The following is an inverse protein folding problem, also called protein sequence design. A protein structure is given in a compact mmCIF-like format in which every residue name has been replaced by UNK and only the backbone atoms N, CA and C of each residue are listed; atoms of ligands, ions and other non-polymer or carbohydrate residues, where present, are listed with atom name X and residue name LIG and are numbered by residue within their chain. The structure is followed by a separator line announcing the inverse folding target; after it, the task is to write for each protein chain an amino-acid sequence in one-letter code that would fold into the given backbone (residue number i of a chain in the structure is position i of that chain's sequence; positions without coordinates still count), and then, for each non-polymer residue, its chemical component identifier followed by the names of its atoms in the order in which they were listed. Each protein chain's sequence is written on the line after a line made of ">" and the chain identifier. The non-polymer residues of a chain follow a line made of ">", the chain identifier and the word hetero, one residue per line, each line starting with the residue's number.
data_IF_347983187032
#
_entry.id   IF_347983187032
#
_cell.length_a   1.000
_cell.length_b   1.000
_cell.length_c   1.000
_cell.angle_alpha   90.00
_cell.angle_beta   90.00
_cell.angle_gamma   90.00
#
_symmetry.space_group_name_H-M   'P 1'
#
loop_
_entity.id
_entity.type
_entity.pdbx_description
1 polymer ?
#
# COMPACT_ATOMS: atom_id res chain seq x y z
N UNK A 1 -8.48 -3.43 -22.19
CA UNK A 1 -7.59 -4.27 -22.85
C UNK A 1 -7.37 -5.42 -21.89
N UNK A 2 -7.27 -7.00 -21.63
CA UNK A 2 -6.61 -7.41 -20.54
C UNK A 2 -4.82 -7.69 -21.10
N UNK A 3 -4.46 -6.86 -20.19
CA UNK A 3 -3.06 -7.17 -19.89
C UNK A 3 -2.90 -8.59 -19.35
N UNK A 4 -2.24 -9.74 -20.74
CA UNK A 4 -1.89 -10.93 -19.93
C UNK A 4 -0.61 -10.88 -19.12
N UNK A 5 -0.75 -11.37 -18.21
CA UNK A 5 0.40 -11.51 -16.68
C UNK A 5 1.57 -12.18 -17.63
N UNK A 6 2.41 -10.79 -17.88
CA UNK A 6 3.83 -11.58 -17.95
C UNK A 6 4.67 -11.82 -17.09
N UNK A 7 4.73 -13.29 -16.28
CA UNK A 7 5.05 -14.27 -15.66
C UNK A 7 6.82 -14.11 -15.58
N UNK A 8 6.79 -13.65 -16.31
CA UNK A 8 8.94 -13.90 -16.50
C UNK A 8 9.09 -12.97 -15.43
N UNK A 9 9.85 -13.59 -14.70
CA UNK A 9 10.28 -13.00 -13.26
C UNK A 9 11.58 -12.76 -13.72
N UNK A 10 12.27 -13.00 -15.04
CA UNK A 10 13.86 -12.94 -15.78
C UNK A 10 14.14 -11.31 -16.66
N UNK A 11 12.60 -10.74 -16.95
CA UNK A 11 12.39 -9.66 -17.39
C UNK A 11 13.34 -8.18 -16.65
N UNK A 12 13.76 -7.29 -17.36
CA UNK A 12 14.05 -6.12 -16.82
C UNK A 12 13.12 -5.24 -15.75
N UNK A 13 14.17 -4.74 -14.30
CA UNK A 13 12.93 -4.12 -13.52
C UNK A 13 12.02 -3.25 -13.95
N UNK A 14 12.89 -2.63 -14.88
CA UNK A 14 12.30 -1.19 -15.69
C UNK A 14 10.61 -2.02 -16.74
N UNK A 15 9.91 -1.66 -16.52
CA UNK A 15 8.83 -1.75 -17.32
C UNK A 15 9.12 -1.08 -18.79
N UNK A 16 9.36 -1.84 -19.93
CA UNK A 16 9.81 -0.83 -21.39
C UNK A 16 8.73 -1.53 -21.91
N UNK A 17 7.26 -0.80 -21.90
CA UNK A 17 6.55 -0.82 -22.92
C UNK A 17 6.72 -0.51 -24.35
N UNK A 18 7.10 -1.00 -25.60
CA UNK A 18 7.16 -0.75 -26.87
C UNK A 18 6.10 -1.21 -27.44
N UNK A 19 4.59 0.02 -27.13
CA UNK A 19 3.65 -0.92 -27.66
C UNK A 19 3.76 0.57 -28.93
N UNK A 20 3.98 0.13 -29.93
CA UNK A 20 3.66 0.75 -31.31
C UNK A 20 2.08 1.15 -31.55
N UNK A 21 1.62 2.57 -30.73
CA UNK A 21 0.62 3.30 -31.24
C UNK A 21 0.84 3.34 -33.17
N UNK A 22 0.35 2.70 -33.82
CA UNK A 22 0.07 3.78 -35.27
C UNK A 22 1.81 3.62 -35.78
N UNK A 23 2.56 3.39 -35.29
CA UNK A 23 4.10 3.91 -36.09
C UNK A 23 5.02 4.46 -35.06
N UNK A 24 4.42 5.47 -34.44
CA UNK A 24 5.12 6.42 -33.07
C UNK A 24 4.94 6.16 -31.98
N UNK A 25 6.14 5.67 -31.41
CA UNK A 25 6.81 5.18 -30.25
C UNK A 25 6.60 6.62 -29.34
N UNK A 26 5.48 6.71 -28.37
CA UNK A 26 5.27 7.70 -27.25
C UNK A 26 6.31 7.97 -27.04
N UNK A 27 7.18 9.31 -26.80
CA UNK A 27 8.57 9.67 -25.82
C UNK A 27 7.93 9.92 -24.24
N UNK A 28 8.42 8.64 -23.58
CA UNK A 28 7.71 8.74 -22.11
C UNK A 28 8.44 9.89 -21.42
N UNK A 29 7.52 10.44 -20.35
CA UNK A 29 8.43 11.60 -19.27
C UNK A 29 8.04 11.02 -18.14
N UNK A 30 8.71 11.83 -17.64
CA UNK A 30 9.04 11.40 -15.99
C UNK A 30 9.87 10.53 -15.62
N UNK A 31 10.02 9.51 -14.25
CA UNK A 31 10.25 8.49 -13.82
C UNK A 31 9.10 7.51 -14.62
N UNK A 32 9.50 6.29 -14.67
CA UNK A 32 8.29 4.96 -15.19
C UNK A 32 8.65 4.07 -13.97
N UNK A 33 7.11 3.50 -13.97
CA UNK A 33 7.05 2.04 -12.91
C UNK A 33 7.94 0.85 -13.44
N UNK A 34 8.58 -0.14 -12.35
CA UNK A 34 8.98 -1.32 -12.97
C UNK A 34 7.49 -2.24 -12.61
N UNK A 35 7.66 -3.17 -13.56
CA UNK A 35 6.15 -3.90 -12.97
C UNK A 35 5.65 -4.28 -12.13
N UNK A 36 6.56 -4.32 -10.76
CA UNK A 36 5.86 -4.80 -9.55
C UNK A 36 5.20 -3.57 -8.73
N UNK A 37 5.61 -2.27 -9.64
CA UNK A 37 4.94 -0.91 -9.12
C UNK A 37 3.75 -0.84 -9.88
N UNK A 38 3.36 -1.69 -10.75
CA UNK A 38 1.82 -1.73 -11.80
C UNK A 38 1.52 -2.48 -11.50
N UNK A 39 1.53 -3.94 -10.83
CA UNK A 39 0.69 -4.77 -10.36
C UNK A 39 0.15 -4.41 -8.88
N UNK A 40 1.45 -3.65 -7.82
CA UNK A 40 1.31 -3.24 -6.66
C UNK A 40 -0.12 -2.08 -6.66
N UNK A 41 -0.02 -1.13 -7.59
CA UNK A 41 -1.33 -0.41 -7.85
C UNK A 41 -2.79 -1.02 -8.31
N UNK A 42 -2.28 -2.20 -9.56
CA UNK A 42 -3.35 -2.88 -9.52
C UNK A 42 -4.37 -3.68 -8.72
N UNK A 43 -3.74 -3.65 -7.27
CA UNK A 43 -4.23 -4.54 -6.14
C UNK A 43 -5.04 -3.78 -5.78
N UNK A 44 -4.97 -1.87 -5.73
CA UNK A 44 -5.48 -1.11 -4.47
C UNK A 44 -5.49 -0.84 -3.24
N UNK A 45 -5.38 -2.18 -2.91
CA UNK A 45 -5.56 -2.73 -1.16
C UNK A 45 -5.01 -4.04 -0.79
N UNK A 46 -3.79 -3.98 0.25
CA UNK A 46 -3.83 -4.75 0.68
C UNK A 46 -3.97 -5.08 2.25
N UNK A 47 -3.74 -6.17 2.90
CA UNK A 47 -4.34 -6.72 3.93
C UNK A 47 -2.65 -6.41 5.17
N UNK A 48 -2.60 -5.97 6.05
CA UNK A 48 -1.86 -5.86 7.18
C UNK A 48 -2.26 -6.59 8.34
N UNK A 49 -1.41 -7.86 8.80
CA UNK A 49 -1.82 -8.91 10.05
C UNK A 49 -0.91 -8.10 11.07
N UNK A 50 -1.18 -7.16 12.04
CA UNK A 50 -0.74 -7.41 13.51
C UNK A 50 -1.13 -8.29 14.17
N UNK A 51 0.52 -9.31 14.56
CA UNK A 51 0.08 -10.38 15.72
C UNK A 51 1.27 -11.02 16.21
N UNK A 52 0.94 -10.84 17.06
CA UNK A 52 2.60 -11.52 17.75
C UNK A 52 2.55 -10.85 19.61
N UNK A 53 3.31 -10.35 20.36
CA UNK A 53 3.18 -10.40 22.15
C UNK A 53 2.41 -9.38 22.51
N UNK A 54 2.30 -8.58 21.60
CA UNK A 54 1.78 -7.46 21.98
C UNK A 54 0.11 -7.83 21.67
N UNK A 55 -0.39 -8.35 20.95
CA UNK A 55 -1.49 -9.02 20.70
C UNK A 55 -2.02 -9.78 22.33
N UNK A 56 -1.08 -9.89 22.97
CA UNK A 56 -1.44 -10.62 24.50
C UNK A 56 -1.42 -10.04 25.47
N UNK A 57 -0.56 -8.86 25.47
CA UNK A 57 -0.33 -8.31 26.64
C UNK A 57 -1.34 -6.47 26.28
N UNK A 58 -1.73 -6.75 25.31
CA UNK A 58 -2.63 -5.67 24.89
C UNK A 58 -2.18 -4.29 24.96
N UNK A 59 -0.77 -4.06 24.29
CA UNK A 59 0.07 -2.63 24.07
C UNK A 59 0.20 -2.39 22.14
N UNK A 60 0.41 -1.63 22.21
CA UNK A 60 0.55 -1.23 21.15
C UNK A 60 2.45 -1.09 20.82
N UNK A 61 3.29 -0.86 21.63
CA UNK A 61 4.39 -0.82 21.68
C UNK A 61 5.39 -1.48 23.13
N UNK A 62 5.54 -2.65 22.98
CA UNK A 62 6.17 -3.74 24.19
C UNK A 62 7.40 -2.99 24.35
N UNK A 63 7.82 -3.15 25.66
CA UNK A 63 9.02 -3.04 26.31
C UNK A 63 10.71 -3.88 26.07
N UNK A 64 10.41 -4.82 25.02
CA UNK A 64 11.29 -6.21 25.02
C UNK A 64 11.27 -6.93 26.20
N UNK A 65 11.09 -6.69 27.25
CA UNK A 65 10.77 -7.47 28.45
C UNK A 65 9.84 -8.70 28.78
N UNK A 66 8.84 -8.70 27.84
CA UNK A 66 7.40 -9.10 28.27
C UNK A 66 7.98 -10.70 28.26
N UNK A 67 7.30 -11.62 28.89
CA UNK A 67 7.66 -13.13 29.73
C UNK A 67 7.14 -13.80 27.94
N UNK A 68 7.96 -14.64 27.59
CA UNK A 68 7.26 -15.70 26.95
C UNK A 68 6.29 -16.70 27.35
N UNK A 69 5.64 -16.48 28.60
CA UNK A 69 4.62 -17.31 29.36
C UNK A 69 3.56 -16.40 28.80
N UNK A 70 4.11 -14.76 28.76
CA UNK A 70 2.56 -14.19 28.32
C UNK A 70 1.71 -14.14 27.08
N UNK A 71 2.45 -15.08 25.84
CA UNK A 71 2.56 -15.51 24.93
C UNK A 71 1.22 -16.77 25.05
N UNK A 72 -0.04 -16.71 25.06
CA UNK A 72 -0.48 -17.79 25.34
C UNK A 72 -1.56 -18.67 24.43
N UNK A 73 -0.96 -18.57 23.12
CA UNK A 73 -1.65 -18.67 21.94
C UNK A 73 -1.39 -20.54 21.95
N UNK A 74 -3.16 -20.79 21.89
CA UNK A 74 -3.23 -22.42 21.68
C UNK A 74 -2.98 -22.67 20.23
N UNK A 75 -3.24 -22.16 19.32
CA UNK A 75 -4.07 -22.34 17.73
C UNK A 75 -4.53 -20.77 17.06
N UNK A 76 -3.86 -21.29 15.72
CA UNK A 76 -4.19 -20.38 14.71
C UNK A 76 -4.51 -20.66 13.48
N UNK A 77 -5.93 -20.29 12.88
CA UNK A 77 -6.20 -21.16 12.42
C UNK A 77 -5.63 -20.31 10.51
N UNK A 78 -4.23 -20.66 10.51
CA UNK A 78 -3.94 -19.76 9.12
C UNK A 78 -4.62 -19.71 7.47
N UNK A 79 -5.41 -21.18 7.49
CA UNK A 79 -5.79 -21.31 6.24
C UNK A 79 -7.08 -20.41 6.13
N UNK A 80 -7.93 -20.19 7.38
CA UNK A 80 -9.37 -19.46 7.62
C UNK A 80 -8.98 -18.38 7.20
N UNK A 81 -8.07 -17.84 7.73
CA UNK A 81 -6.77 -16.26 7.74
C UNK A 81 -7.31 -15.99 6.29
N UNK A 82 -6.20 -16.54 5.96
CA UNK A 82 -5.83 -16.16 4.68
C UNK A 82 -6.74 -16.33 3.32
N UNK A 83 -7.34 -17.21 3.99
CA UNK A 83 -9.10 -17.85 2.49
C UNK A 83 -10.04 -16.45 3.42
N UNK A 84 -10.00 -16.12 4.59
CA UNK A 84 -10.92 -14.79 4.66
C UNK A 84 -10.86 -13.33 3.56
N UNK A 85 -9.49 -13.21 4.16
CA UNK A 85 -8.82 -12.14 3.48
C UNK A 85 -9.10 -12.61 2.06
N UNK A 86 -8.85 -13.20 1.26
CA UNK A 86 -9.10 -13.50 -0.31
C UNK A 86 -10.44 -13.32 -0.44
N UNK A 87 -11.75 -14.29 -0.06
CA UNK A 87 -13.12 -14.20 -0.34
C UNK A 87 -13.07 -12.85 0.18
N UNK A 88 -12.52 -11.26 0.64
CA UNK A 88 -12.97 -10.64 0.78
C UNK A 88 -12.34 -9.25 -0.33
N UNK A 89 -11.28 -10.06 -1.08
CA UNK A 89 -10.62 -9.34 -2.40
C UNK A 89 -9.15 -8.72 -1.92
N UNK A 90 -9.02 -8.69 -0.74
CA UNK A 90 -6.96 -9.00 -0.40
C UNK A 90 -6.29 -9.99 -1.86
N UNK A 91 -5.06 -9.30 -2.25
CA UNK A 91 -4.68 -10.17 -2.88
C UNK A 91 -3.11 -10.29 -2.33
N UNK A 92 -2.82 -9.16 -1.15
CA UNK A 92 -1.62 -9.23 -0.74
C UNK A 92 -1.57 -8.93 0.94
N UNK A 93 -0.67 -9.88 1.42
CA UNK A 93 -0.47 -10.11 3.48
C UNK A 93 0.61 -9.19 3.97
N UNK A 94 0.66 -8.42 4.76
CA UNK A 94 2.40 -7.82 5.31
C UNK A 94 2.06 -8.65 6.42
N UNK A 95 2.74 -9.05 6.52
CA UNK A 95 2.66 -10.13 8.30
C UNK A 95 3.62 -9.05 9.07
N UNK A 96 3.62 -8.80 10.46
CA UNK A 96 4.10 -8.35 11.60
C UNK A 96 5.45 -9.86 12.00
N UNK A 97 6.35 -9.98 11.43
CA UNK A 97 7.30 -10.64 11.80
C UNK A 97 7.93 -10.39 13.12
N UNK A 98 8.40 -9.36 13.03
CA UNK A 98 9.04 -9.27 14.50
C UNK A 98 8.70 -7.46 14.49
N UNK A 99 8.15 -7.11 15.95
CA UNK A 99 7.62 -5.76 16.34
C UNK A 99 8.56 -4.75 17.07
N UNK A 100 8.97 -3.53 17.36
CA UNK A 100 9.55 -2.90 17.99
C UNK A 100 10.13 -3.70 19.39
N UNK A 101 9.34 -4.88 19.95
CA UNK A 101 9.25 -5.99 21.06
C UNK A 101 10.78 -6.77 20.86
N UNK A 102 11.29 -6.60 19.68
CA UNK A 102 11.93 -8.00 19.41
C UNK A 102 11.51 -9.49 19.45
N UNK A 103 9.88 -9.38 20.04
CA UNK A 103 9.59 -10.95 19.84
C UNK A 103 9.71 -11.40 18.34
N UNK A 104 10.44 -12.29 17.73
CA UNK A 104 10.53 -12.89 16.59
C UNK A 104 9.37 -14.04 16.46
N UNK A 105 8.65 -14.01 15.06
CA UNK A 105 7.31 -14.61 15.13
C UNK A 105 7.65 -15.92 14.12
N UNK A 106 9.01 -16.41 14.26
CA UNK A 106 9.64 -17.27 13.30
C UNK A 106 10.73 -17.80 14.34
N UNK A 107 11.35 -19.29 13.86
CA UNK A 107 12.37 -19.90 14.22
C UNK A 107 13.87 -19.41 14.21
N UNK A 108 14.09 -18.02 14.87
CA UNK A 108 15.34 -17.53 14.62
C UNK A 108 16.69 -18.30 15.44
N UNK A 109 17.30 -17.99 14.70
CA UNK A 109 18.85 -18.52 16.03
C UNK A 109 19.61 -17.49 16.67
N UNK A 110 19.39 -16.34 16.21
CA UNK A 110 19.88 -14.85 16.78
C UNK A 110 18.89 -14.48 17.73
N UNK A 111 17.94 -14.76 18.56
CA UNK A 111 17.90 -14.34 19.43
C UNK A 111 16.34 -15.85 20.41
N UNK A 112 16.84 -15.37 21.79
CA UNK A 112 15.58 -16.50 22.49
C UNK A 112 14.68 -15.71 22.38
N UNK A 113 14.58 -14.77 22.35
CA UNK A 113 13.29 -14.10 22.33
C UNK A 113 12.08 -14.19 21.00
N UNK A 114 11.32 -15.64 20.96
CA UNK A 114 10.92 -16.21 19.70
C UNK A 114 9.78 -16.86 19.83
N UNK A 115 8.83 -17.01 19.12
CA UNK A 115 7.62 -17.72 19.42
C UNK A 115 7.76 -19.71 19.77
N UNK A 116 8.79 -19.94 19.07
CA UNK A 116 9.19 -21.40 19.09
C UNK A 116 9.81 -21.89 20.40
N UNK A 117 9.90 -20.96 21.72
CA UNK A 117 10.23 -20.82 22.74
C UNK A 117 8.90 -20.66 23.79
N UNK A 118 7.95 -20.07 23.25
CA UNK A 118 7.00 -20.05 24.18
C UNK A 118 5.86 -21.62 23.95
N UNK A 119 4.70 -21.73 25.07
CA UNK A 119 3.91 -23.08 25.24
C UNK A 119 3.37 -23.21 23.64
N UNK A 120 3.51 -22.43 22.94
CA UNK A 120 2.60 -22.05 20.87
C UNK A 120 3.55 -23.43 20.82
N UNK A 121 5.20 -23.02 20.34
CA UNK A 121 6.36 -24.08 19.97
C UNK A 121 6.31 -24.52 18.29
N UNK A 122 5.43 -23.38 17.73
CA UNK A 122 5.59 -23.52 15.97
C UNK A 122 6.07 -22.24 15.30
N UNK A 123 6.46 -22.46 14.77
CA UNK A 123 6.96 -21.34 13.66
C UNK A 123 5.72 -20.45 12.89
N UNK A 124 5.74 -19.43 13.31
CA UNK A 124 3.86 -19.03 12.83
C UNK A 124 4.47 -18.29 11.54
N UNK A 125 5.53 -17.71 11.54
CA UNK A 125 5.64 -17.11 9.32
C UNK A 125 5.83 -18.33 8.66
N UNK A 126 6.43 -19.65 9.07
CA UNK A 126 6.70 -20.60 8.35
C UNK A 126 4.87 -21.34 8.11
N UNK A 127 4.19 -21.53 9.18
CA UNK A 127 2.71 -21.65 8.91
C UNK A 127 1.75 -20.93 8.22
N UNK A 128 1.82 -19.63 8.00
CA UNK A 128 1.16 -18.41 7.53
C UNK A 128 1.81 -18.29 6.13
N UNK A 129 3.09 -18.65 6.03
CA UNK A 129 3.54 -18.81 4.58
C UNK A 129 3.12 -19.60 3.88
N UNK A 130 2.99 -21.18 4.16
CA UNK A 130 2.15 -21.85 3.93
C UNK A 130 0.66 -22.03 3.24
N UNK A 131 0.19 -21.19 4.01
CA UNK A 131 -1.50 -20.83 4.26
C UNK A 131 -1.71 -19.53 2.97
N UNK A 132 -0.55 -19.00 2.69
CA UNK A 132 -0.24 -17.64 1.37
C UNK A 132 0.02 -18.42 0.49
N UNK A 133 0.68 -19.37 0.04
CA UNK A 133 1.01 -20.77 -0.92
C UNK A 133 -0.24 -21.25 -1.03
N UNK A 134 -0.84 -22.03 -0.35
CA UNK A 134 -2.00 -22.77 -1.00
C UNK A 134 -3.35 -21.91 -1.35
N UNK A 135 -3.36 -20.57 -0.89
CA UNK A 135 -4.85 -19.57 -1.72
C UNK A 135 -3.66 -18.38 -2.74
N UNK A 136 -2.75 -18.68 -3.03
CA UNK A 136 -1.89 -17.90 -3.68
C UNK A 136 -2.27 -16.12 -3.14
N UNK A 137 -1.98 -15.88 -2.21
CA UNK A 137 -1.82 -14.84 -1.26
C UNK A 137 -0.19 -14.14 -1.59
N UNK A 138 -0.28 -12.94 -2.22
CA UNK A 138 1.14 -12.59 -2.24
C UNK A 138 1.47 -11.96 -0.55
N UNK A 139 2.42 -12.12 -0.24
CA UNK A 139 3.31 -12.27 0.96
C UNK A 139 3.83 -10.71 1.09
N UNK A 140 3.97 -10.03 2.12
CA UNK A 140 5.08 -9.34 2.73
C UNK A 140 5.74 -9.44 3.81
N UNK A 141 6.57 -8.82 4.26
CA UNK A 141 6.70 -8.79 5.48
C UNK A 141 7.35 -7.68 6.04
N UNK A 142 6.87 -7.47 7.51
CA UNK A 142 7.10 -6.61 8.25
C UNK A 142 8.20 -6.80 9.50
N UNK A 143 9.60 -6.49 9.04
CA UNK A 143 10.73 -6.93 10.36
C UNK A 143 11.18 -5.16 10.88
N UNK A 144 10.48 -4.96 12.18
CA UNK A 144 11.16 -3.65 12.68
C UNK A 144 12.41 -3.31 12.86
N UNK A 145 13.25 -2.57 12.15
CA UNK A 145 14.72 -2.34 12.76
C UNK A 145 14.89 -1.61 13.73
N UNK A 146 13.77 -1.42 14.70
CA UNK A 146 13.80 -0.91 15.69
C UNK A 146 13.62 -2.16 16.80
N UNK A 147 14.49 -2.34 17.63
CA UNK A 147 14.25 -3.76 18.66
C UNK A 147 14.80 -3.31 20.15
N UNK A 148 14.19 -3.04 20.99
CA UNK A 148 14.26 -2.84 22.52
C UNK A 148 14.40 -3.76 23.30
N UNK A 149 14.64 -5.41 22.66
CA UNK A 149 15.05 -6.15 23.29
C UNK A 149 16.77 -6.44 22.95
N UNK A 150 16.85 -6.08 21.87
CA UNK A 150 18.29 -6.78 21.44
C UNK A 150 19.03 -5.43 22.09
N UNK A 151 20.26 -6.16 22.71
CA UNK A 151 21.38 -5.71 23.37
C UNK A 151 22.35 -4.45 23.01
N UNK A 152 22.26 -5.26 21.41
CA UNK A 152 23.35 -4.74 20.51
C UNK A 152 22.33 -3.29 19.85
N UNK A 153 21.40 -3.13 20.21
CA UNK A 153 20.68 -1.91 19.74
C UNK A 153 21.12 0.09 19.83
N UNK A 154 21.44 0.34 19.25
CA UNK A 154 22.56 1.74 18.98
C UNK A 154 23.73 1.64 19.01
N UNK A 155 24.33 0.60 18.49
CA UNK A 155 25.54 0.21 18.65
C UNK A 155 26.07 0.26 17.37
N UNK A 156 25.33 0.53 16.24
CA UNK A 156 25.79 0.48 14.72
C UNK A 156 26.79 -0.20 14.05
N UNK A 157 27.36 -0.82 13.46
CA UNK A 157 28.00 -1.98 12.74
C UNK A 157 27.03 -3.11 13.34
N UNK A 158 27.46 -3.23 14.77
CA UNK A 158 27.20 -4.76 15.46
C UNK A 158 25.57 -4.91 15.49
N UNK A 159 24.96 -3.86 15.71
CA UNK A 159 23.15 -4.19 15.37
C UNK A 159 23.20 -4.00 13.85
N UNK A 160 23.87 -4.01 13.26
CA UNK A 160 23.58 -4.00 11.46
C UNK A 160 23.76 -5.90 11.13
N UNK A 161 24.57 -5.87 11.83
CA UNK A 161 25.05 -7.46 11.70
C UNK A 161 23.90 -8.51 12.79
N UNK A 162 23.33 -8.23 13.36
CA UNK A 162 22.43 -8.90 14.26
C UNK A 162 21.67 -9.13 13.13
N UNK A 163 20.49 -7.73 13.07
CA UNK A 163 19.47 -7.30 12.41
C UNK A 163 19.88 -8.16 10.59
N UNK A 164 20.73 -8.24 9.95
CA UNK A 164 21.27 -8.55 8.86
C UNK A 164 21.30 -10.54 8.45
N UNK A 165 21.66 -11.19 9.78
CA UNK A 165 21.61 -12.28 9.83
C UNK A 165 20.24 -12.50 10.60
N UNK A 166 19.15 -11.90 10.86
CA UNK A 166 17.31 -12.23 10.90
C UNK A 166 17.33 -12.06 9.30
N UNK A 167 17.58 -11.50 9.02
CA UNK A 167 17.05 -10.80 7.49
C UNK A 167 17.34 -12.12 6.61
N UNK A 168 18.55 -12.56 6.75
CA UNK A 168 19.41 -13.65 5.95
C UNK A 168 18.66 -15.09 6.65
N UNK A 169 18.47 -15.34 7.37
CA UNK A 169 17.87 -16.66 8.12
C UNK A 169 15.76 -16.41 7.44
N UNK A 170 15.70 -15.46 6.88
CA UNK A 170 14.32 -15.37 6.41
C UNK A 170 14.15 -15.60 4.72
N UNK A 171 15.08 -14.58 4.28
CA UNK A 171 15.03 -14.51 2.67
C UNK A 171 15.69 -16.17 2.17
N UNK A 172 16.70 -16.37 2.94
CA UNK A 172 17.02 -17.48 2.15
C UNK A 172 16.88 -19.28 2.53
N UNK A 173 15.82 -18.70 3.28
CA UNK A 173 14.49 -20.29 3.69
C UNK A 173 13.00 -20.23 2.61
N UNK A 174 13.11 -21.14 1.67
CA UNK A 174 12.58 -21.12 1.07
C UNK A 174 10.98 -21.92 1.80
N UNK A 175 10.57 -21.85 2.67
CA UNK A 175 9.41 -22.47 3.08
C UNK A 175 8.50 -20.90 3.90
N UNK A 176 9.24 -19.98 4.00
CA UNK A 176 8.73 -18.15 3.90
C UNK A 176 8.18 -17.64 2.74
N UNK A 177 7.54 -16.89 2.78
CA UNK A 177 6.80 -16.35 1.82
C UNK A 177 5.66 -17.06 1.14
N UNK A 178 5.36 -16.03 -0.25
CA UNK A 178 4.25 -17.14 -0.90
C UNK A 178 5.46 -17.61 -2.04
N UNK A 179 4.93 -19.57 -2.09
CA UNK A 179 6.41 -19.84 -2.60
C UNK A 179 7.24 -19.77 -2.78
N UNK A 180 8.45 -19.16 -1.75
CA UNK A 180 9.57 -18.87 -1.43
C UNK A 180 9.57 -17.45 -1.53
N UNK A 181 8.82 -16.47 -1.99
CA UNK A 181 9.09 -15.04 -2.16
C UNK A 181 8.15 -14.16 -1.41
N UNK A 182 8.69 -12.80 -1.41
CA UNK A 182 7.75 -12.11 -0.71
C UNK A 182 8.13 -10.58 -1.84
N UNK A 183 6.99 -10.14 -1.65
CA UNK A 183 6.60 -9.30 -3.16
C UNK A 183 6.91 -7.86 -1.94
N UNK A 184 6.61 -7.85 -0.87
CA UNK A 184 6.69 -6.03 -0.61
C UNK A 184 8.04 -6.49 1.00
N UNK A 185 8.53 -5.81 1.47
CA UNK A 185 9.72 -5.28 3.02
C UNK A 185 9.33 -4.13 3.63
N UNK A 186 8.89 -4.26 4.63
CA UNK A 186 8.35 -3.62 5.48
C UNK A 186 9.71 -3.00 6.49
N UNK A 187 10.18 -1.66 6.63
CA UNK A 187 11.14 -1.02 7.09
C UNK A 187 10.41 0.53 8.29
N UNK A 188 9.82 -0.18 9.32
CA UNK A 188 9.36 0.64 10.21
C UNK A 188 10.47 1.70 10.82
N UNK A 189 10.31 3.15 10.38
CA UNK A 189 11.25 4.34 10.80
C UNK A 189 11.11 4.79 12.45
N UNK A 190 9.87 3.95 12.71
CA UNK A 190 9.21 4.66 14.56
C UNK A 190 10.23 4.24 15.25
N UNK A 191 10.39 4.76 16.74
CA UNK A 191 11.65 4.91 17.42
C UNK A 191 10.92 5.81 18.55
N UNK A 192 11.13 5.24 19.87
CA UNK A 192 10.82 5.91 20.84
C UNK A 192 11.92 7.20 21.44
N UNK A 193 12.02 8.32 21.75
CA UNK A 193 12.64 9.26 21.52
C UNK A 193 13.97 8.94 22.67
N UNK A 194 13.56 8.32 23.49
CA UNK A 194 14.33 7.62 24.88
C UNK A 194 15.34 6.53 24.78
N UNK A 195 15.07 5.87 23.13
CA UNK A 195 16.22 4.85 22.94
C UNK A 195 17.40 5.53 22.43
N UNK A 196 18.48 4.95 21.97
CA UNK A 196 19.82 5.26 21.31
C UNK A 196 19.44 5.49 19.68
N UNK A 197 19.95 6.26 19.44
CA UNK A 197 20.33 6.58 17.69
C UNK A 197 20.99 5.14 17.13
N UNK A 198 20.54 4.87 16.13
CA UNK A 198 21.15 3.49 15.00
C UNK A 198 20.98 3.80 13.97
N UNK A 199 22.26 4.00 13.15
CA UNK A 199 22.63 4.30 11.85
C UNK A 199 22.43 3.06 11.46
N UNK A 200 21.55 2.54 10.41
CA UNK A 200 20.93 1.53 9.84
C UNK A 200 21.37 1.35 8.20
N UNK A 201 22.41 -0.35 7.83
CA UNK A 201 22.94 -0.30 6.66
C UNK A 201 21.71 -1.08 6.09
N UNK A 202 20.68 -0.05 5.65
CA UNK A 202 19.50 -0.01 4.71
C UNK A 202 20.01 -1.04 3.27
N UNK A 203 21.51 -0.32 2.84
CA UNK A 203 21.62 -0.76 1.41
C UNK A 203 22.11 -2.19 1.28
N UNK A 204 22.72 -2.78 2.41
CA UNK A 204 23.31 -4.05 2.64
C UNK A 204 21.95 -4.83 2.98
N UNK A 205 21.42 -4.29 3.72
CA UNK A 205 19.71 -5.32 4.10
C UNK A 205 18.88 -5.38 2.68
N UNK A 206 19.11 -4.52 2.16
CA UNK A 206 17.89 -4.22 0.65
C UNK A 206 18.72 -5.46 -0.58
N UNK A 207 20.44 -5.53 -0.43
CA UNK A 207 21.30 -5.81 -1.24
C UNK A 207 20.96 -7.68 -0.98
N UNK A 208 20.72 -7.93 -0.14
CA UNK A 208 20.62 -9.32 0.45
C UNK A 208 18.98 -9.83 0.33
N UNK A 209 18.11 -8.67 0.80
CA UNK A 209 16.57 -9.11 0.32
C UNK A 209 16.41 -9.34 -1.07
N UNK A 210 17.02 -8.98 -2.30
CA UNK A 210 16.61 -8.95 -3.55
C UNK A 210 17.68 -10.14 -4.14
N UNK A 211 18.32 -10.78 -3.86
CA UNK A 211 19.14 -11.78 -4.06
C UNK A 211 18.19 -13.14 -4.55
N UNK A 212 16.79 -12.98 -3.51
CA UNK A 212 16.35 -14.08 -4.21
C UNK A 212 14.95 -13.40 -4.28
N UNK A 213 14.41 -11.90 -3.85
CA UNK A 213 13.41 -11.16 -4.46
C UNK A 213 13.61 -10.22 -5.58
N UNK A 214 14.12 -10.24 -6.83
CA UNK A 214 14.46 -9.70 -7.12
C UNK A 214 14.01 -8.09 -7.80
N UNK A 215 12.29 -8.37 -7.30
CA UNK A 215 11.02 -7.46 -7.65
C UNK A 215 10.17 -7.33 -6.91
N UNK A 216 10.98 -7.32 -5.45
CA UNK A 216 10.39 -6.79 -3.69
C UNK A 216 10.28 -4.89 -3.98
N UNK A 217 9.62 -4.39 -3.54
CA UNK A 217 9.29 -3.32 -2.85
C UNK A 217 9.79 -3.30 -1.38
N UNK A 218 10.52 -1.81 -1.19
CA UNK A 218 10.51 -1.60 0.02
C UNK A 218 9.93 -0.53 0.61
N UNK A 219 9.17 -0.56 1.23
CA UNK A 219 8.73 0.48 2.62
C UNK A 219 9.76 1.14 3.77
N UNK A 220 10.15 2.57 3.67
CA UNK A 220 11.00 3.14 4.72
C UNK A 220 12.19 2.92 4.69
N UNK A 221 12.53 3.19 3.29
CA UNK A 221 13.95 3.52 2.94
C UNK A 221 13.76 4.09 1.68
N UNK A 222 12.88 5.54 2.02
CA UNK A 222 12.98 6.53 0.98
C UNK A 222 12.56 6.31 -0.61
N UNK A 223 13.55 7.21 -1.40
CA UNK A 223 13.23 6.98 -3.20
C UNK A 223 13.83 5.13 -3.53
N UNK A 224 14.56 4.69 -2.68
CA UNK A 224 15.35 3.27 -3.08
C UNK A 224 14.20 2.46 -2.99
N UNK A 225 13.20 2.10 -2.09
CA UNK A 225 12.07 1.53 -1.66
C UNK A 225 10.82 1.04 -3.19
N UNK A 226 10.41 2.08 -3.70
CA UNK A 226 9.65 1.92 -5.06
C UNK A 226 8.26 2.48 -4.36
N UNK A 227 8.05 2.55 -3.04
CA UNK A 227 6.90 2.60 -2.65
C UNK A 227 7.19 3.85 -1.06
N UNK A 228 6.22 5.04 -0.76
CA UNK A 228 6.63 5.58 0.54
C UNK A 228 5.47 5.83 1.33
N UNK A 229 5.95 6.39 2.37
CA UNK A 229 4.79 6.27 3.33
C UNK A 229 3.75 7.75 3.11
N UNK A 230 2.36 7.39 3.34
CA UNK A 230 1.91 8.84 2.96
C UNK A 230 1.60 9.88 4.26
N UNK A 231 2.58 9.67 4.79
CA UNK A 231 2.97 10.62 6.27
C UNK A 231 1.84 10.46 7.27
N UNK A 232 0.98 9.75 7.11
CA UNK A 232 -0.11 9.78 8.29
C UNK A 232 -0.60 8.34 8.27
N UNK A 233 -1.41 7.85 9.51
CA UNK A 233 -1.81 6.61 10.02
C UNK A 233 -3.47 6.60 9.71
N UNK A 234 -3.82 7.66 9.36
CA UNK A 234 -5.58 8.01 8.60
C UNK A 234 -5.80 6.73 7.26
N UNK A 235 -4.90 6.45 6.39
CA UNK A 235 -5.37 5.89 5.37
C UNK A 235 -5.65 7.00 4.27
N UNK A 236 -4.68 8.13 4.29
CA UNK A 236 -5.17 9.22 3.66
C UNK A 236 -3.94 9.63 2.71
N UNK A 237 -3.80 9.82 1.20
CA UNK A 237 -2.80 10.49 0.24
C UNK A 237 -2.97 11.62 0.44
N UNK A 238 -2.47 12.51 0.37
CA UNK A 238 -2.28 13.84 0.14
C UNK A 238 -3.05 14.29 -0.94
N UNK A 239 -3.41 15.30 -1.36
CA UNK A 239 -4.72 15.57 -2.12
C UNK A 239 -3.69 16.14 -4.04
N UNK A 240 -2.74 16.08 -3.23
CA UNK A 240 -1.48 16.46 -4.06
C UNK A 240 -0.98 14.78 -5.07
N UNK A 241 -1.26 14.17 -4.38
CA UNK A 241 -0.08 12.77 -4.56
C UNK A 241 -0.27 12.37 -5.97
N UNK A 242 1.17 12.73 -6.02
CA UNK A 242 1.54 12.12 -7.43
C UNK A 242 2.58 10.72 -7.26
N UNK A 243 2.37 9.52 -8.67
CA UNK A 243 3.54 8.44 -8.43
C UNK A 243 4.21 8.70 -8.37
N UNK A 244 5.41 9.84 -7.59
CA UNK A 244 7.05 10.51 -7.78
C UNK A 244 7.39 10.41 -6.63
N UNK A 245 8.38 10.12 -5.94
CA UNK A 245 9.63 10.95 -4.70
C UNK A 245 10.52 11.67 -5.10
N UNK A 246 11.18 12.83 -4.75
CA UNK A 246 12.35 13.53 -5.06
C UNK A 246 13.24 12.56 -4.37
N UNK A 247 14.42 12.16 -4.99
CA UNK A 247 15.30 11.62 -5.38
C UNK A 247 16.71 12.10 -3.83
N UNK A 248 16.41 13.01 -3.37
CA UNK A 248 16.87 13.53 -2.17
C UNK A 248 16.16 13.74 -0.96
N UNK A 249 15.04 12.84 -0.88
CA UNK A 249 13.60 12.63 0.15
C UNK A 249 14.24 11.03 1.04
N UNK A 250 15.40 11.43 1.71
CA UNK A 250 16.00 10.37 2.60
C UNK A 250 15.20 10.42 4.05
N UNK A 251 14.35 11.42 4.47
CA UNK A 251 13.01 11.07 5.22
C UNK A 251 12.09 10.91 5.57
N UNK A 252 11.35 10.61 6.26
CA UNK A 252 9.99 10.27 6.31
C UNK A 252 9.06 11.86 6.80
N UNK A 253 9.71 12.18 6.27
CA UNK A 253 8.90 13.42 6.74
C UNK A 253 7.26 13.80 6.34
N UNK A 254 6.50 14.30 7.14
CA UNK A 254 5.26 14.50 6.99
C UNK A 254 5.18 15.73 5.52
N UNK A 255 6.23 16.86 5.03
CA UNK A 255 6.22 17.21 4.10
C UNK A 255 6.91 17.13 3.11
N UNK A 256 7.63 15.62 3.29
CA UNK A 256 7.68 14.82 1.60
C UNK A 256 6.84 14.63 0.97
N UNK A 257 6.03 14.00 1.88
CA UNK A 257 4.73 14.09 0.60
C UNK A 257 3.94 15.25 0.08
N UNK A 258 4.20 16.09 0.68
CA UNK A 258 3.75 17.13 -0.28
C UNK A 258 5.07 17.83 -1.31
N UNK A 259 6.17 17.92 -0.82
CA UNK A 259 7.01 18.47 -1.58
C UNK A 259 7.48 16.95 -3.36
N UNK A 260 6.64 16.02 -3.29
CA UNK A 260 6.27 15.07 -4.18
C UNK A 260 5.91 15.74 -5.51
N UNK A 261 4.83 17.08 -5.44
CA UNK A 261 4.01 17.14 -6.24
C UNK A 261 4.65 18.18 -7.40
N UNK A 262 5.66 18.30 -6.74
CA UNK A 262 6.08 19.76 -7.48
C UNK A 262 7.82 19.70 -7.82
N UNK A 263 8.12 19.41 -8.82
CA UNK A 263 10.03 19.43 -9.51
C UNK A 263 9.89 18.93 -11.06
N UNK A 264 11.40 18.97 -11.53
CA UNK A 264 11.11 18.21 -12.57
C UNK A 264 12.06 17.05 -12.81
N UNK A 265 11.25 16.29 -13.80
CA UNK A 265 11.49 15.16 -13.95
C UNK A 265 12.96 14.39 -13.75
N UNK A 266 13.82 14.91 -13.74
CA UNK A 266 15.22 14.48 -13.71
C UNK A 266 15.87 13.84 -12.06
N UNK A 267 14.88 14.56 -11.31
CA UNK A 267 15.10 14.86 -10.04
C UNK A 267 14.36 14.08 -8.84
N UNK A 268 13.18 12.90 -9.54
CA UNK A 268 12.32 12.04 -9.17
C UNK A 268 12.23 10.80 -9.38
N UNK A 269 11.96 9.92 -8.55
CA UNK A 269 11.90 8.28 -8.89
C UNK A 269 10.43 8.27 -8.86
N UNK A 270 9.86 7.09 -9.74
CA UNK A 270 8.68 6.63 -9.69
C UNK A 270 8.42 5.98 -8.04
N UNK A 271 7.73 6.09 -7.42
CA UNK A 271 6.77 6.16 -6.33
C UNK A 271 5.70 6.46 -5.68
N UNK A 272 4.74 5.21 -4.98
CA UNK A 272 3.81 4.77 -5.07
C UNK A 272 3.55 5.21 -3.22
N UNK A 273 2.55 6.11 -2.61
CA UNK A 273 1.95 6.27 -1.76
C UNK A 273 1.41 4.99 -1.23
N UNK A 274 1.96 4.52 -0.11
CA UNK A 274 0.91 3.83 0.63
C UNK A 274 0.59 4.24 1.59
N UNK A 275 -0.65 4.22 2.24
CA UNK A 275 -2.25 4.77 2.82
C UNK A 275 -2.52 3.56 3.83
N UNK A 276 -1.38 3.90 4.78
CA UNK A 276 -1.53 2.83 5.89
C UNK A 276 -2.73 2.92 6.83
N UNK A 277 -3.82 2.30 7.42
CA UNK A 277 -4.11 2.42 9.10
C UNK A 277 -5.24 1.01 8.94
N UNK A 278 -5.58 0.88 10.76
CA UNK A 278 -6.11 0.09 10.77
C UNK A 278 -7.82 -0.38 10.77
N UNK A 279 -8.35 -1.37 10.56
CA UNK A 279 -9.96 -1.34 10.58
C UNK A 279 -10.32 -1.12 11.78
N UNK A 280 -9.99 -1.31 12.95
CA UNK A 280 -9.53 -0.88 14.56
C UNK A 280 -9.12 0.78 14.45
N UNK A 281 -9.16 0.97 15.83
CA UNK A 281 -8.48 2.22 16.64
C UNK A 281 -7.06 1.92 17.07
N UNK A 282 -6.77 0.54 16.68
CA UNK A 282 -5.67 0.01 17.31
C UNK A 282 -4.90 -0.87 15.76
N UNK A 283 -3.29 -0.85 15.96
CA UNK A 283 -2.59 -2.78 15.36
C UNK A 283 -2.79 -3.56 15.80
N UNK A 284 -2.22 -3.69 17.26
CA UNK A 284 -2.80 -5.16 17.46
C UNK A 284 -4.30 -5.12 18.20
N UNK A 285 -5.01 -6.59 18.10
CA UNK A 285 -6.20 -6.57 18.18
C UNK A 285 -6.15 -6.47 20.11
N UNK A 286 -7.32 -5.46 20.50
CA UNK A 286 -7.39 -5.40 22.15
C UNK A 286 -8.73 -5.33 22.16
N UNK A 287 -9.63 -5.84 23.45
CA UNK A 287 -10.66 -6.58 24.09
C UNK A 287 -11.57 -5.21 24.04
N UNK A 288 -11.24 -4.10 23.87
CA UNK A 288 -11.99 -2.51 23.94
C UNK A 288 -11.83 -1.94 22.58
N UNK A 289 -11.03 -2.53 21.49
CA UNK A 289 -10.99 -1.76 19.76
C UNK A 289 -12.27 -1.23 19.33
N UNK A 290 -12.74 0.10 19.01
CA UNK A 290 -13.70 0.30 18.41
C UNK A 290 -13.38 -0.06 16.87
N UNK A 291 -14.34 -0.63 16.55
CA UNK A 291 -14.15 -1.01 14.55
C UNK A 291 -14.73 0.08 13.99
N UNK A 292 -14.11 0.77 12.90
CA UNK A 292 -14.51 1.64 12.00
C UNK A 292 -15.51 1.84 11.70
N UNK A 293 -16.52 2.45 11.14
CA UNK A 293 -17.59 2.17 10.17
C UNK A 293 -17.51 2.44 8.56
N UNK A 294 -18.42 1.64 8.32
CA UNK A 294 -18.22 1.89 6.83
C UNK A 294 -18.26 3.11 5.63
N UNK A 295 -19.03 3.92 6.45
CA UNK A 295 -19.04 5.24 6.00
C UNK A 295 -16.82 5.56 6.62
N UNK A 296 -16.33 5.60 7.31
CA UNK A 296 -15.36 5.55 7.91
C UNK A 296 -14.33 4.89 6.82
N UNK A 297 -14.41 3.63 6.25
CA UNK A 297 -13.55 2.79 5.38
C UNK A 297 -14.04 3.24 4.21
N UNK A 298 -14.59 3.44 3.51
CA UNK A 298 -15.35 3.95 2.28
C UNK A 298 -14.54 5.56 1.98
N UNK A 299 -14.35 6.25 3.11
CA UNK A 299 -14.03 7.62 2.75
C UNK A 299 -11.98 7.17 2.68
N UNK A 300 -11.93 6.16 3.36
CA UNK A 300 -10.19 5.71 3.63
C UNK A 300 -9.99 5.63 2.22
N UNK A 301 -11.15 4.12 1.42
CA UNK A 301 -10.26 4.10 0.08
C UNK A 301 -10.83 5.28 -1.16
N UNK A 302 -11.83 6.42 -0.70
CA UNK A 302 -11.73 7.47 -1.86
C UNK A 302 -10.49 8.25 -1.36
N UNK A 303 -10.26 8.46 -0.40
CA UNK A 303 -8.68 9.11 0.18
C UNK A 303 -7.37 8.58 -0.46
N UNK A 304 -7.57 7.17 -0.20
CA UNK A 304 -6.38 6.81 -0.39
C UNK A 304 -6.18 6.42 -1.71
N UNK A 305 -6.86 5.06 -2.57
CA UNK A 305 -7.01 4.32 -4.01
C UNK A 305 -7.87 5.73 -4.93
N UNK A 306 -8.98 6.03 -4.22
CA UNK A 306 -9.32 7.59 -5.02
C UNK A 306 -8.19 8.56 -5.55
N UNK A 307 -7.38 8.45 -4.42
CA UNK A 307 -6.21 9.96 -4.76
C UNK A 307 -4.79 9.12 -5.51
N UNK A 308 -4.28 8.08 -6.35
CA UNK A 308 -3.90 7.21 -6.54
C UNK A 308 -2.77 6.57 -5.74
N UNK A 309 -3.07 6.43 -4.24
CA UNK A 309 -2.32 5.43 -3.47
C UNK A 309 -2.74 3.97 -3.43
N UNK A 310 -1.97 3.59 -2.91
CA UNK A 310 -2.67 2.09 -2.48
C UNK A 310 -3.04 1.85 -1.07
N UNK A 311 -3.65 0.89 -0.50
CA UNK A 311 -4.58 1.28 1.23
C UNK A 311 -4.07 0.11 1.45
N UNK A 312 -3.04 -0.02 2.42
CA UNK A 312 -2.80 -0.79 3.42
C UNK A 312 -3.77 -0.69 5.06
N UNK A 313 -4.42 -1.85 5.03
CA UNK A 313 -5.65 -1.96 5.90
C UNK A 313 -5.02 -3.30 7.19
N UNK A 314 -4.60 -2.55 7.87
CA UNK A 314 -4.92 -3.53 8.67
C UNK A 314 -5.69 -4.59 9.79
N UNK A 315 -5.46 -5.19 9.75
CA UNK A 315 -6.91 -6.70 9.99
C UNK A 315 -6.33 -7.53 10.85
N UNK A 316 -6.77 -7.25 12.27
CA UNK A 316 -6.00 -8.15 13.42
C UNK A 316 -6.28 -8.81 13.81
N UNK A 317 -5.69 -10.11 14.05
CA UNK A 317 -6.53 -11.03 14.62
C UNK A 317 -6.11 -10.96 16.24
N UNK A 318 -7.42 -11.65 16.87
CA UNK A 318 -7.32 -12.02 18.49
C UNK A 318 -6.62 -13.00 18.92
N UNK A 319 -6.89 -12.83 20.19
CA UNK A 319 -5.77 -14.11 21.15
C UNK A 319 -6.15 -15.03 21.14
N UNK A 320 -7.22 -15.24 20.17
CA UNK A 320 -7.81 -17.07 19.63
C UNK A 320 -6.90 -17.20 18.51
N UNK A 321 -6.41 -16.91 17.52
CA UNK A 321 -6.07 -16.41 16.33
C UNK A 321 -6.61 -16.21 15.33
N UNK A 322 -8.24 -15.25 15.41
CA UNK A 322 -9.30 -15.32 14.58
C UNK A 322 -9.32 -13.91 14.16
N UNK A 323 -10.23 -13.29 12.88
CA UNK A 323 -10.68 -11.99 12.63
C UNK A 323 -11.84 -12.12 13.36
N UNK A 324 -12.73 -10.90 14.19
CA UNK A 324 -13.50 -10.99 14.69
C UNK A 324 -14.50 -11.08 13.86
N UNK A 325 -15.68 -11.54 13.62
CA UNK A 325 -16.84 -11.82 13.55
C UNK A 325 -17.69 -10.46 12.16
N UNK A 326 -17.02 -9.46 14.10
CA UNK A 326 -17.79 -8.01 13.39
C UNK A 326 -17.03 -7.26 12.33
N UNK A 327 -15.86 -7.38 12.52
CA UNK A 327 -14.59 -6.79 11.05
C UNK A 327 -14.94 -7.54 10.15
N UNK A 328 -15.18 -8.75 10.06
CA UNK A 328 -15.53 -9.63 8.43
C UNK A 328 -16.73 -9.19 8.17
N UNK A 329 -17.66 -8.62 8.77
CA UNK A 329 -19.04 -8.45 8.15
C UNK A 329 -19.00 -6.72 8.09
N UNK A 330 -18.44 -6.19 8.85
CA UNK A 330 -17.61 -4.65 8.79
C UNK A 330 -16.88 -4.59 7.16
N UNK A 331 -16.24 -5.29 6.61
CA UNK A 331 -15.48 -5.04 5.10
C UNK A 331 -15.72 -5.67 4.04
N UNK A 332 -17.21 -6.50 4.74
CA UNK A 332 -18.19 -7.16 3.59
C UNK A 332 -19.22 -5.84 3.40
N UNK A 333 -19.41 -5.44 4.08
CA UNK A 333 -20.48 -4.18 4.19
C UNK A 333 -19.82 -2.75 3.43
N UNK A 334 -18.29 -2.88 3.67
CA UNK A 334 -17.91 -1.42 2.81
C UNK A 334 -17.66 -2.07 1.31
N UNK A 335 -17.39 -3.46 1.66
CA UNK A 335 -17.35 -4.11 -0.15
C UNK A 335 -18.55 -3.77 -0.79
N UNK A 336 -19.37 -4.29 -0.15
CA UNK A 336 -20.47 -4.11 -0.80
C UNK A 336 -20.98 -2.28 -1.05
N UNK A 337 -20.51 -1.58 -0.31
CA UNK A 337 -20.90 -0.17 -0.37
C UNK A 337 -19.66 0.67 -1.94
N UNK A 338 -18.55 0.11 -1.71
CA UNK A 338 -17.63 0.30 -2.64
C UNK A 338 -18.10 -0.18 -4.17
N UNK A 339 -18.82 -1.40 -4.47
CA UNK A 339 -19.17 -2.44 -5.28
C UNK A 339 -20.75 -1.26 -6.00
N UNK A 340 -21.51 -1.15 -4.94
CA UNK A 340 -22.63 -0.29 -5.45
C UNK A 340 -22.50 1.15 -6.04
N UNK A 341 -21.49 1.90 -5.28
CA UNK A 341 -20.85 2.76 -5.66
C UNK A 341 -20.22 3.07 -6.78
N UNK A 342 -19.73 2.35 -7.44
CA UNK A 342 -19.17 1.91 -8.48
C UNK A 342 -19.74 0.94 -9.73
N UNK A 343 -21.06 0.85 -9.49
CA UNK A 343 -21.58 -0.50 -10.25
C UNK A 343 -21.99 0.02 -11.45
N UNK A 344 -22.85 1.70 -11.35
CA UNK A 344 -23.92 2.01 -12.33
C UNK A 344 -22.99 3.01 -13.20
N UNK A 345 -22.39 2.94 -14.24
CA UNK A 345 -21.88 3.87 -15.08
C UNK A 345 -23.23 4.63 -15.55
N UNK A 346 -23.43 6.01 -15.49
CA UNK A 346 -24.48 7.28 -16.07
C UNK A 346 -24.09 7.31 -17.92
N UNK A 347 -22.60 7.31 -17.94
CA UNK A 347 -22.18 7.65 -19.49
C UNK A 347 -23.58 7.64 -20.46
N UNK A 348 -24.32 6.49 -20.71
CA UNK A 348 -25.01 6.52 -21.97
C UNK A 348 -26.15 7.24 -21.52
N UNK A 349 -26.73 7.96 -20.68
CA UNK A 349 -27.69 8.29 -19.48
C UNK A 349 -27.76 10.36 -20.09
N UNK A 350 -26.77 10.55 -20.74
CA UNK A 350 -26.06 11.64 -20.17
C UNK A 350 -25.41 12.08 -21.77
N UNK A 351 -24.68 13.66 -22.09
CA UNK A 351 -23.91 13.96 -23.34
C UNK A 351 -22.65 14.17 -22.74
N UNK A 352 -21.71 13.95 -23.46
CA UNK A 352 -20.73 13.77 -22.95
C UNK A 352 -19.87 14.14 -24.34
N UNK A 353 -19.12 15.51 -24.59
CA UNK A 353 -17.94 15.37 -25.32
C UNK A 353 -16.83 15.34 -24.51
N UNK A 354 -15.53 15.08 -25.61
CA UNK A 354 -14.00 14.34 -25.19
C UNK A 354 -13.04 15.22 -26.32
N UNK A 355 -12.65 15.94 -25.92
CA UNK A 355 -11.10 16.43 -26.92
C UNK A 355 -9.93 16.02 -26.40
N UNK A 356 -9.19 15.42 -27.20
CA UNK A 356 -7.96 14.91 -26.91
C UNK A 356 -6.76 16.05 -27.62
N UNK A 357 -6.19 16.59 -27.48
CA UNK A 357 -5.57 17.86 -28.22
C UNK A 357 -4.19 17.74 -27.81
N UNK A 358 -3.58 16.36 -27.48
CA UNK A 358 -2.20 15.98 -27.21
C UNK A 358 -1.90 16.32 -25.45
N UNK A 359 -1.14 17.31 -24.93
CA UNK A 359 -0.96 18.12 -23.74
C UNK A 359 -1.97 18.10 -23.35
N UNK A 360 -3.42 18.25 -24.15
CA UNK A 360 -4.53 19.05 -23.76
C UNK A 360 -5.98 17.39 -23.47
N UNK A 361 -6.26 17.68 -22.47
CA UNK A 361 -7.38 16.92 -22.51
C UNK A 361 -8.84 17.70 -21.75
N UNK A 362 -10.11 17.71 -22.54
CA UNK A 362 -11.21 17.85 -22.10
C UNK A 362 -12.41 16.64 -22.10
N UNK A 363 -13.16 17.38 -21.12
CA UNK A 363 -14.18 16.34 -21.05
C UNK A 363 -15.59 17.44 -20.89
N UNK A 364 -16.24 17.27 -21.09
CA UNK A 364 -17.53 18.18 -21.07
C UNK A 364 -19.06 17.18 -21.05
N UNK A 365 -19.08 17.35 -20.16
CA UNK A 365 -20.89 16.81 -19.61
C UNK A 365 -22.18 17.59 -19.50
N UNK A 366 -23.34 17.02 -20.41
CA UNK A 366 -23.78 17.70 -20.44
C UNK A 366 -25.27 16.84 -20.04
N UNK A 367 -25.80 17.39 -18.58
CA UNK A 367 -27.09 16.19 -18.37
C UNK A 367 -28.38 16.78 -17.64
N UNK A 368 -28.80 17.07 -18.95
CA UNK A 368 -30.09 17.86 -19.14
C UNK A 368 -31.20 17.46 -18.26
N UNK A 369 -31.42 15.97 -17.69
CA UNK A 369 -32.09 15.60 -17.26
C UNK A 369 -31.89 15.25 -15.72
N UNK A 370 -31.01 15.82 -15.06
CA UNK A 370 -30.82 16.21 -13.85
C UNK A 370 -30.35 15.09 -13.19
N UNK A 371 -29.89 13.72 -13.81
CA UNK A 371 -29.47 12.39 -13.41
C UNK A 371 -28.71 12.97 -12.35
N UNK A 372 -28.42 11.84 -10.75
CA UNK A 372 -27.69 12.20 -9.52
C UNK A 372 -25.99 11.73 -10.05
N UNK A 373 -25.02 12.33 -10.54
CA UNK A 373 -23.59 12.55 -10.77
C UNK A 373 -23.17 12.39 -8.82
N UNK A 374 -22.55 11.03 -8.88
CA UNK A 374 -22.09 10.97 -7.53
C UNK A 374 -20.53 11.16 -7.36
N UNK A 375 -20.02 10.42 -8.41
CA UNK A 375 -18.33 10.12 -8.98
C UNK A 375 -18.19 10.51 -10.30
N UNK A 376 -16.93 11.17 -10.22
CA UNK A 376 -16.33 11.11 -11.94
C UNK A 376 -14.83 10.27 -11.58
N UNK A 377 -14.48 9.27 -12.06
CA UNK A 377 -13.34 8.54 -11.79
C UNK A 377 -12.20 8.79 -13.22
N UNK A 378 -11.04 9.53 -13.35
CA UNK A 378 -10.31 9.48 -14.44
C UNK A 378 -9.07 8.82 -14.24
N UNK A 379 -8.31 8.30 -14.71
CA UNK A 379 -7.01 7.74 -14.67
C UNK A 379 -6.16 7.91 -16.28
N UNK A 380 -5.06 8.19 -15.63
CA UNK A 380 -3.75 8.48 -16.33
C UNK A 380 -3.18 6.78 -16.52
N UNK A 381 -2.39 6.91 -18.10
CA UNK A 381 -1.72 5.68 -18.13
C UNK A 381 -0.05 6.00 -17.51
N UNK A 382 -0.09 6.06 -16.22
CA UNK A 382 1.22 5.89 -16.00
C UNK A 382 2.74 5.05 -16.34
N UNK A 383 2.10 4.16 -16.68
CA UNK A 383 3.02 3.33 -17.54
C UNK A 383 4.16 3.83 -18.61
N UNK A 384 3.79 4.98 -18.97
CA UNK A 384 4.28 6.11 -19.80
C UNK A 384 4.74 6.95 -19.27
N UNK A 385 4.62 7.05 -17.81
CA UNK A 385 5.22 8.18 -16.82
C UNK A 385 3.93 9.25 -16.85
N UNK A 386 4.14 9.53 -15.29
CA UNK A 386 2.64 10.57 -15.01
C UNK A 386 2.92 12.02 -15.66
N UNK A 387 2.25 12.69 -16.67
CA UNK A 387 2.10 13.94 -17.63
C UNK A 387 1.61 14.64 -17.06
N UNK A 388 0.99 14.53 -16.56
CA UNK A 388 -0.19 15.84 -15.74
C UNK A 388 0.67 16.33 -14.92
N UNK A 389 0.26 18.10 -15.39
CA UNK A 389 0.88 19.19 -14.58
C UNK A 389 -0.51 19.84 -14.15
N UNK A 390 -1.41 20.67 -14.22
CA UNK A 390 -2.31 21.29 -13.96
C UNK A 390 -3.83 20.79 -14.35
N UNK A 391 -4.62 21.41 -14.25
CA UNK A 391 -6.32 20.59 -14.69
C UNK A 391 -7.26 21.47 -13.37
N UNK A 392 -8.41 21.64 -14.23
CA UNK A 392 -9.72 22.15 -13.48
C UNK A 392 -10.65 21.22 -13.86
N UNK A 393 -11.58 21.30 -12.56
CA UNK A 393 -13.17 20.77 -12.69
C UNK A 393 -13.76 21.92 -12.59
N UNK A 394 -14.73 22.07 -13.04
CA UNK A 394 -15.74 22.83 -13.32
C UNK A 394 -17.45 22.29 -13.19
N UNK A 395 -17.89 22.52 -11.84
CA UNK A 395 -18.80 21.95 -11.38
C UNK A 395 -20.53 23.23 -11.61
N UNK A 396 -21.75 22.63 -12.34
CA UNK A 396 -22.10 24.33 -13.00
C UNK A 396 -21.74 25.47 -12.92
N UNK A 397 -20.41 25.65 -13.46
CA UNK A 397 -19.54 26.60 -13.95
C UNK A 397 -19.21 26.98 -12.83
N UNK A 398 -18.95 26.41 -11.39
CA UNK A 398 -18.26 26.26 -10.75
C UNK A 398 -16.11 26.16 -10.66
N UNK A 399 -15.29 26.75 -10.61
CA UNK A 399 -13.66 26.30 -11.14
C UNK A 399 -13.71 26.01 -9.61
N UNK A 400 -12.50 24.28 -10.06
CA UNK A 400 -11.73 24.36 -8.52
C UNK A 400 -10.66 23.04 -9.33
N UNK A 401 -9.54 23.50 -8.57
CA UNK A 401 -8.21 23.20 -9.11
C UNK A 401 -8.31 21.67 -8.86
N UNK A 402 -7.19 20.87 -9.85
CA UNK A 402 -7.19 19.65 -9.93
C UNK A 402 -5.41 19.48 -9.56
N UNK A 403 -4.56 19.16 -8.38
CA UNK A 403 -3.55 18.73 -7.88
C UNK A 403 -2.99 17.54 -8.56
N UNK A 404 -3.70 16.29 -8.72
CA UNK A 404 -2.89 15.33 -9.48
C UNK A 404 -3.82 14.66 -9.84
N UNK A 405 -3.58 13.72 -11.47
CA UNK A 405 -4.72 12.81 -11.48
C UNK A 405 -3.81 11.18 -11.00
N UNK A 406 -2.87 10.88 -11.54
CA UNK A 406 -2.20 9.93 -11.46
C UNK A 406 -2.49 8.43 -12.18
N UNK A 407 -2.67 7.28 -11.62
CA UNK A 407 -3.04 5.74 -11.93
C UNK A 407 -4.64 6.10 -11.82
N UNK A 408 -5.38 7.30 -10.36
CA UNK A 408 -6.58 6.83 -10.58
C UNK A 408 -6.64 8.50 -9.58
N UNK A 409 -7.51 8.96 -10.06
CA UNK A 409 -8.50 9.95 -9.08
C UNK A 409 -9.55 9.73 -9.15
N UNK A 410 -10.82 9.73 -7.62
CA UNK A 410 -12.12 10.06 -8.19
C UNK A 410 -12.13 11.05 -7.31
N UNK A 411 -13.44 12.08 -7.92
CA UNK A 411 -13.67 12.85 -7.22
C UNK A 411 -15.18 12.69 -7.04
N UNK A 412 -15.36 12.81 -5.81
CA UNK A 412 -16.46 13.00 -4.68
C UNK A 412 -17.36 14.13 -4.80
N UNK A 413 -18.50 13.48 -5.77
CA UNK A 413 -19.66 14.96 -5.84
C UNK A 413 -20.85 14.79 -5.76
N UNK A 414 -20.96 13.63 -4.34
CA UNK A 414 -22.31 13.50 -3.60
C UNK A 414 -22.47 15.13 -2.81
N UNK A 415 -21.90 16.02 -2.65
CA UNK A 415 -22.05 16.94 -1.67
C UNK A 415 -23.03 17.96 -2.64
N UNK A 416 -22.85 18.14 -4.31
CA UNK A 416 -23.53 19.03 -5.21
C UNK A 416 -24.82 18.13 -5.76
N UNK A 417 -25.98 19.32 -5.32
CA UNK A 417 -27.27 18.78 -5.85
C UNK A 417 -27.39 19.11 -6.88
N UNK A 418 -28.00 18.55 -8.08
CA UNK A 418 -28.04 18.80 -9.35
C UNK A 418 -27.17 18.78 -10.41
N UNK A 419 -26.28 18.13 -10.15
CA UNK A 419 -25.33 18.73 -11.72
C UNK A 419 -25.76 18.75 -13.46
N UNK A 420 -25.70 19.58 -13.50
CA UNK A 420 -26.25 20.24 -15.10
C UNK A 420 -24.96 20.13 -15.83
N UNK A 421 -23.95 20.65 -15.67
CA UNK A 421 -22.62 20.48 -16.38
C UNK A 421 -21.73 20.10 -15.52
N UNK A 422 -20.84 19.33 -15.96
CA UNK A 422 -19.36 18.91 -15.54
C UNK A 422 -18.39 19.12 -16.70
N UNK A 423 -17.56 19.72 -16.37
CA UNK A 423 -16.63 20.03 -17.52
C UNK A 423 -15.07 19.82 -16.50
N UNK A 424 -14.13 18.96 -17.18
CA UNK A 424 -12.68 18.80 -16.75
C UNK A 424 -11.82 19.33 -18.04
N UNK A 425 -10.55 20.02 -17.39
CA UNK A 425 -9.64 20.27 -18.16
C UNK A 425 -7.88 20.21 -17.62
N UNK A 426 -7.95 18.77 -18.40
CA UNK A 426 -6.58 18.87 -17.48
C UNK A 426 -5.15 19.32 -19.01
N UNK A 427 -4.06 19.40 -18.12
CA UNK A 427 -3.02 20.01 -19.31
C UNK A 427 -1.73 19.13 -18.85
N UNK A 428 -0.73 18.75 -19.67
CA UNK A 428 0.03 18.04 -19.43
C UNK A 428 1.67 18.51 -19.80
N UNK A 429 2.89 18.14 -19.52
CA UNK A 429 4.01 18.57 -19.69
C UNK A 429 4.39 18.13 -21.15
N UNK A 430 3.73 17.09 -21.72
CA UNK A 430 3.68 16.35 -23.09
C UNK A 430 1.93 15.61 -23.48
N UNK A 431 1.92 14.95 -24.00
CA UNK A 431 0.68 14.56 -24.21
C UNK A 431 0.31 13.60 -23.58
N UNK A 432 -0.88 13.93 -22.67
CA UNK A 432 -1.37 12.91 -21.92
C UNK A 432 -2.15 11.68 -22.52
N UNK A 433 -2.14 11.03 -21.39
CA UNK A 433 -2.62 9.59 -21.87
C UNK A 433 -3.84 9.33 -21.13
N UNK A 434 -4.93 9.57 -21.15
CA UNK A 434 -6.26 9.35 -20.51
C UNK A 434 -6.71 8.41 -20.24
N UNK A 435 -6.70 7.14 -19.64
CA UNK A 435 -6.57 5.76 -20.07
C UNK A 435 -7.77 5.70 -20.09
N UNK A 436 -9.17 5.84 -19.09
CA UNK A 436 -10.32 5.92 -18.68
C UNK A 436 -10.67 7.00 -18.05
N UNK A 437 -11.91 7.17 -18.34
CA UNK A 437 -13.07 7.97 -17.23
C UNK A 437 -14.58 7.18 -17.26
N UNK A 438 -14.58 7.62 -15.97
CA UNK A 438 -16.47 7.05 -15.88
C UNK A 438 -16.98 7.99 -14.43
N UNK A 439 -18.20 8.10 -15.19
CA UNK A 439 -19.32 8.76 -14.58
C UNK A 439 -20.52 7.81 -13.61
N UNK A 440 -20.18 7.53 -12.21
CA UNK A 440 -21.15 7.04 -11.60
C UNK A 440 -22.40 7.93 -10.99
#
# INVERSE_FOLDING_TARGET
>A
MNLEKTTDLNSDPYFNFEETFDGIIPKYHGPLPSVSQVNYLEEECGAFLHFGMNTYTEVEWGNGKESLDDFTMIDFDYESYVKTLKDLGFRRLIFTAKHHDGFCMWDTKETSNKITNTSYGKDFLAELSKACSKFDMNMGIYLSPWDVHEPTYGSGEAYNNFYLKQIKEIVNNPIYGNKGHFVEWWFDNAKDENYPDQEYDFESFMAEIRKNNPHILFFGVGPMGGIHWAGNELGYAPSENAPRLNKDTFEIDYDAAFRSAVGHNEDYVFSISECDTSVTDRWFSHKDERIKSVEELFEIYLKSVGRGGVLLLNIPANKSGKIDDKIIERLKETKGKIQESFSKNIEDDIFITCTDIGNEYFLEVENPNGLDINFLVVREDIRKGSRFTLGYIFINGERFNIDSIGDRRIFDLRSYEKIKTLRLALYGASKLYINDFKIY
#
